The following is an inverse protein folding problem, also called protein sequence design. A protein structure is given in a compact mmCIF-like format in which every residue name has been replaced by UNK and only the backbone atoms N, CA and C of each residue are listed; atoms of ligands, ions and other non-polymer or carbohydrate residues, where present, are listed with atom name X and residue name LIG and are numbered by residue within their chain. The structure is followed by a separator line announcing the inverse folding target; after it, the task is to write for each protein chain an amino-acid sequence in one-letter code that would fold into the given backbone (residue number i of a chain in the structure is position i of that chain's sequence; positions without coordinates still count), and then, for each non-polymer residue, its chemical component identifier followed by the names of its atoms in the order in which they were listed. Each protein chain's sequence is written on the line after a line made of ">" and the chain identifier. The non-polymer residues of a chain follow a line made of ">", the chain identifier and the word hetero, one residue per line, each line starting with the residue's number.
data_IF_215091639444
#
_entry.id   IF_215091639444
#
_cell.length_a   1.000
_cell.length_b   1.000
_cell.length_c   1.000
_cell.angle_alpha   90.00
_cell.angle_beta   90.00
_cell.angle_gamma   90.00
#
_symmetry.space_group_name_H-M   'P 1'
#
loop_
_entity.id
_entity.type
_entity.pdbx_description
1 polymer ?
#
# COMPACT_ATOMS: atom_id res chain seq x y z
N UNK A 1 -40.74 -7.32 60.32
CA UNK A 1 -40.31 -5.91 60.78
C UNK A 1 -39.96 -4.75 59.96
N UNK A 2 -41.41 -4.06 59.19
CA UNK A 2 -41.34 -2.55 58.79
C UNK A 2 -40.19 -2.58 57.57
N UNK A 3 -40.63 -2.83 56.62
CA UNK A 3 -41.48 -2.63 55.30
C UNK A 3 -41.75 -0.63 55.36
N UNK A 4 -41.23 -0.19 54.25
CA UNK A 4 -42.03 0.94 54.19
C UNK A 4 -40.73 1.55 53.15
N UNK A 5 -41.21 1.79 51.60
CA UNK A 5 -41.83 2.05 50.72
C UNK A 5 -41.15 3.54 49.67
N UNK A 6 -41.32 3.33 48.48
CA UNK A 6 -42.61 3.74 47.76
C UNK A 6 -42.17 3.60 46.44
N UNK A 7 -42.86 2.71 45.31
CA UNK A 7 -43.62 3.75 44.32
C UNK A 7 -42.90 4.50 43.44
N UNK A 8 -43.71 4.55 42.04
CA UNK A 8 -44.50 3.32 41.47
C UNK A 8 -44.54 4.30 39.40
N UNK A 9 -44.79 3.65 38.73
CA UNK A 9 -45.72 4.19 37.61
C UNK A 9 -44.96 4.45 36.08
N UNK A 10 -44.92 3.46 35.66
CA UNK A 10 -45.32 3.83 33.95
C UNK A 10 -46.31 4.95 33.59
N UNK A 11 -46.09 5.36 32.25
CA UNK A 11 -45.65 5.51 31.05
C UNK A 11 -45.54 6.73 30.63
N UNK A 12 -45.13 7.59 30.02
CA UNK A 12 -45.37 8.76 28.86
C UNK A 12 -44.77 8.75 27.82
N UNK A 13 -45.70 8.22 26.72
CA UNK A 13 -45.22 9.26 25.03
C UNK A 13 -45.25 10.06 24.69
N UNK A 14 -44.24 10.97 24.51
CA UNK A 14 -44.21 12.16 23.23
C UNK A 14 -43.56 12.15 22.28
N UNK A 15 -44.36 12.37 21.19
CA UNK A 15 -44.36 12.18 20.13
C UNK A 15 -44.52 13.73 19.51
N UNK A 16 -43.24 14.52 19.14
CA UNK A 16 -43.29 15.55 18.55
C UNK A 16 -41.92 15.82 17.65
N UNK A 17 -42.08 16.04 16.59
CA UNK A 17 -42.62 16.87 15.20
C UNK A 17 -42.19 17.97 14.97
N UNK A 18 -41.54 17.83 13.65
CA UNK A 18 -41.15 19.19 12.89
C UNK A 18 -39.76 19.66 12.92
N UNK A 19 -39.29 19.27 11.27
CA UNK A 19 -38.34 19.89 11.00
C UNK A 19 -37.48 21.46 10.55
N UNK A 20 -36.39 21.96 10.88
CA UNK A 20 -36.19 22.98 10.65
C UNK A 20 -34.73 22.83 9.73
N UNK A 21 -35.12 23.10 8.07
CA UNK A 21 -34.12 22.94 7.27
C UNK A 21 -33.10 23.80 8.18
N UNK A 22 -31.60 23.13 7.91
CA UNK A 22 -30.35 24.00 7.74
C UNK A 22 -30.06 24.07 6.84
N UNK A 23 -30.39 25.06 6.12
CA UNK A 23 -30.05 25.99 4.89
C UNK A 23 -28.49 26.53 5.68
N UNK A 24 -27.97 25.49 5.06
CA UNK A 24 -26.22 25.63 4.73
C UNK A 24 -25.53 27.10 4.07
N UNK A 25 -26.42 28.16 3.96
CA UNK A 25 -25.34 29.23 3.24
C UNK A 25 -23.79 28.44 3.03
N UNK A 26 -23.80 27.84 2.31
CA UNK A 26 -22.60 28.28 1.67
C UNK A 26 -22.11 29.35 1.28
N UNK A 27 -21.51 30.42 2.10
CA UNK A 27 -20.65 31.62 1.71
C UNK A 27 -19.68 31.03 0.55
N UNK A 28 -19.87 31.19 -0.53
CA UNK A 28 -19.22 30.71 -1.50
C UNK A 28 -17.66 31.78 -1.06
N UNK A 29 -16.86 31.43 -0.63
CA UNK A 29 -15.38 31.57 0.03
C UNK A 29 -14.99 31.96 -1.20
N UNK A 30 -14.69 33.48 -1.44
CA UNK A 30 -13.54 34.22 -2.12
C UNK A 30 -12.43 32.77 -2.70
N UNK A 31 -12.24 32.27 -3.73
CA UNK A 31 -11.27 31.19 -4.24
C UNK A 31 -10.05 31.75 -4.01
N UNK A 32 -10.02 31.36 -3.15
CA UNK A 32 -7.95 31.00 -2.80
C UNK A 32 -7.09 32.01 -3.80
N UNK A 33 -6.78 33.25 -3.52
CA UNK A 33 -5.47 33.71 -4.25
C UNK A 33 -4.04 32.78 -4.45
N UNK A 34 -4.35 32.42 -6.26
CA UNK A 34 -3.63 31.39 -6.14
C UNK A 34 -2.75 32.19 -7.03
N UNK A 35 -1.15 31.47 -6.68
CA UNK A 35 -0.03 31.97 -7.51
C UNK A 35 0.44 30.61 -8.04
N UNK A 36 1.16 30.77 -9.24
CA UNK A 36 1.70 29.37 -10.11
C UNK A 36 3.34 29.91 -10.33
N UNK A 37 4.26 29.01 -10.42
CA UNK A 37 5.45 29.22 -10.76
C UNK A 37 5.48 28.43 -12.30
N UNK A 38 5.44 28.71 -13.04
CA UNK A 38 6.08 28.63 -14.91
C UNK A 38 7.79 28.06 -15.38
N UNK A 39 8.02 26.97 -15.87
CA UNK A 39 9.00 26.95 -16.25
C UNK A 39 9.33 27.08 -17.57
N UNK A 40 9.87 27.77 -18.31
CA UNK A 40 9.94 28.04 -19.90
C UNK A 40 11.60 27.62 -20.40
N UNK A 41 10.96 26.85 -21.28
CA UNK A 41 12.18 25.67 -21.86
C UNK A 41 12.89 26.84 -23.21
N UNK A 42 14.06 26.40 -23.13
CA UNK A 42 14.80 26.90 -24.08
C UNK A 42 14.09 27.21 -26.08
N UNK A 43 14.01 27.97 -25.92
CA UNK A 43 12.93 28.52 -27.46
C UNK A 43 11.26 28.89 -27.17
N UNK A 44 11.09 29.38 -25.99
CA UNK A 44 9.71 29.78 -25.33
C UNK A 44 8.75 28.54 -24.99
N UNK A 45 7.56 29.33 -24.57
CA UNK A 45 6.54 28.75 -24.10
C UNK A 45 4.98 29.46 -24.32
N UNK A 46 4.01 28.57 -24.48
CA UNK A 46 2.90 29.37 -24.37
C UNK A 46 1.77 29.21 -22.85
N UNK A 47 1.35 30.06 -22.12
CA UNK A 47 0.71 29.88 -21.29
C UNK A 47 -0.73 30.34 -21.23
N UNK A 48 -1.72 29.88 -20.20
CA UNK A 48 -3.40 30.39 -20.38
C UNK A 48 -3.31 30.55 -18.65
N UNK A 49 -3.77 32.08 -18.28
CA UNK A 49 -3.80 32.66 -17.05
C UNK A 49 -4.84 33.14 -17.36
N UNK A 50 -5.85 32.44 -16.22
CA UNK A 50 -7.25 33.02 -16.22
C UNK A 50 -7.25 34.07 -14.91
N UNK A 51 -7.77 35.31 -15.60
CA UNK A 51 -8.08 36.81 -14.44
C UNK A 51 -9.63 36.82 -13.91
N UNK A 52 -9.62 37.92 -12.90
CA UNK A 52 -10.54 37.87 -12.60
C UNK A 52 -10.97 39.36 -12.88
N UNK A 53 -12.16 39.83 -13.40
CA UNK A 53 -12.38 41.24 -13.35
C UNK A 53 -12.16 42.72 -12.46
N UNK A 54 -11.97 41.83 -11.47
CA UNK A 54 -11.95 42.50 -9.89
C UNK A 54 -10.17 42.96 -9.40
N UNK A 55 -9.22 41.69 -10.08
CA UNK A 55 -8.25 41.63 -9.75
C UNK A 55 -7.25 41.97 -10.60
N UNK A 56 -6.09 42.38 -10.03
CA UNK A 56 -4.69 42.48 -10.78
C UNK A 56 -3.99 41.44 -10.85
N UNK A 57 -3.67 40.82 -12.26
CA UNK A 57 -2.54 39.76 -12.16
C UNK A 57 -1.49 40.39 -12.61
N UNK A 58 0.01 40.15 -11.37
CA UNK A 58 0.94 40.13 -11.51
C UNK A 58 1.96 38.96 -12.84
N UNK A 59 2.49 39.22 -13.53
CA UNK A 59 3.23 38.60 -14.51
C UNK A 59 4.84 38.67 -14.04
N UNK A 60 5.80 38.05 -13.32
CA UNK A 60 6.82 38.34 -12.91
C UNK A 60 7.99 37.19 -13.68
N UNK A 61 8.97 37.47 -13.61
CA UNK A 61 10.14 37.01 -14.37
C UNK A 61 11.55 36.91 -13.63
N UNK A 62 11.50 36.53 -12.16
CA UNK A 62 12.63 36.72 -11.06
C UNK A 62 14.01 36.04 -11.51
N UNK A 63 15.10 37.78 -11.48
CA UNK A 63 16.35 37.41 -12.04
C UNK A 63 16.26 38.37 -13.36
N UNK A 64 15.39 38.01 -14.14
CA UNK A 64 15.24 38.39 -16.13
C UNK A 64 14.85 39.89 -15.99
N UNK A 65 15.34 40.79 -16.54
CA UNK A 65 14.88 42.11 -17.22
C UNK A 65 13.92 41.71 -18.33
N UNK A 66 12.66 42.18 -18.48
CA UNK A 66 12.09 42.74 -19.52
C UNK A 66 12.43 43.44 -20.98
N UNK A 67 12.59 42.87 -22.05
CA UNK A 67 13.41 43.22 -23.22
C UNK A 67 12.00 44.61 -23.83
N UNK A 68 11.00 44.89 -22.68
CA UNK A 68 10.51 46.21 -23.66
C UNK A 68 9.18 46.04 -23.07
N UNK A 69 8.37 46.87 -23.36
CA UNK A 69 7.30 46.96 -23.45
C UNK A 69 6.02 45.69 -23.78
N UNK A 70 4.97 45.14 -23.22
CA UNK A 70 4.52 43.78 -23.38
C UNK A 70 3.83 44.39 -24.85
N UNK A 71 3.54 43.61 -26.04
CA UNK A 71 2.83 43.46 -26.78
C UNK A 71 1.54 42.46 -26.55
N UNK A 72 0.53 43.26 -26.63
CA UNK A 72 -0.58 43.16 -26.44
C UNK A 72 -1.87 42.80 -27.51
N UNK A 73 -2.22 42.01 -28.25
CA UNK A 73 -3.30 41.71 -29.04
C UNK A 73 -4.72 42.36 -28.65
N UNK A 74 -4.73 43.20 -27.99
CA UNK A 74 -5.97 43.98 -27.45
C UNK A 74 -5.60 45.19 -26.63
N UNK A 75 -6.36 45.86 -26.66
CA UNK A 75 -6.75 47.14 -25.81
C UNK A 75 -7.75 47.26 -24.40
N UNK A 76 -8.32 45.86 -24.27
CA UNK A 76 -9.23 45.55 -23.27
C UNK A 76 -8.57 45.22 -22.10
N UNK A 77 -7.22 45.10 -21.99
CA UNK A 77 -6.05 44.89 -20.88
C UNK A 77 -5.64 46.12 -20.62
N UNK A 78 -5.59 46.65 -19.29
CA UNK A 78 -4.63 47.70 -18.55
C UNK A 78 -3.36 46.94 -18.58
N UNK A 79 -2.36 47.24 -18.91
CA UNK A 79 -0.91 46.38 -18.79
C UNK A 79 0.20 47.67 -18.16
N UNK A 80 0.70 47.70 -17.15
CA UNK A 80 1.79 48.59 -16.57
C UNK A 80 2.79 47.54 -16.08
N UNK A 81 4.00 48.12 -16.59
CA UNK A 81 5.58 47.67 -15.93
C UNK A 81 5.01 47.81 -14.55
N UNK A 82 5.60 46.61 -13.31
CA UNK A 82 5.82 46.51 -12.66
C UNK A 82 7.35 46.12 -12.48
N UNK A 83 7.86 47.09 -11.67
CA UNK A 83 9.29 47.06 -11.46
C UNK A 83 9.84 46.92 -12.74
N UNK A 84 11.01 46.00 -12.80
CA UNK A 84 12.16 45.44 -14.13
C UNK A 84 11.84 44.06 -14.83
N UNK A 85 11.28 43.53 -14.01
CA UNK A 85 11.06 42.22 -14.13
C UNK A 85 9.57 41.83 -13.88
N UNK A 86 8.75 42.63 -14.24
CA UNK A 86 7.15 41.92 -14.70
C UNK A 86 6.64 43.03 -15.04
N UNK A 87 5.18 42.79 -15.09
CA UNK A 87 4.04 43.54 -15.37
C UNK A 87 2.87 43.40 -14.53
N UNK A 88 2.04 44.48 -14.59
CA UNK A 88 0.80 43.71 -13.90
C UNK A 88 -0.25 44.24 -14.41
N UNK A 89 -1.12 43.97 -14.91
CA UNK A 89 -2.08 43.23 -15.39
C UNK A 89 -3.47 42.96 -14.86
N UNK A 90 -4.70 44.17 -15.39
CA UNK A 90 -5.41 44.44 -14.97
C UNK A 90 -6.71 44.55 -16.10
N UNK A 91 -7.46 43.62 -16.20
CA UNK A 91 -8.95 43.52 -17.28
C UNK A 91 -9.73 44.61 -17.11
N UNK A 92 -10.07 45.62 -18.13
CA UNK A 92 -10.86 46.78 -18.54
C UNK A 92 -12.56 46.27 -18.48
N UNK A 93 -12.53 45.24 -18.50
CA UNK A 93 -13.70 44.58 -18.74
C UNK A 93 -14.31 43.09 -18.48
N UNK A 94 -15.52 42.58 -18.23
CA UNK A 94 -15.99 41.13 -17.59
C UNK A 94 -15.86 39.80 -18.42
N UNK A 95 -15.26 40.33 -19.85
CA UNK A 95 -14.98 39.43 -21.05
C UNK A 95 -13.85 39.78 -21.56
N UNK A 96 -12.72 40.30 -21.09
CA UNK A 96 -11.46 41.24 -21.91
C UNK A 96 -10.89 39.26 -21.78
N UNK A 97 -9.95 39.57 -23.30
CA UNK A 97 -9.48 38.38 -23.67
C UNK A 97 -8.09 38.95 -24.48
N UNK A 98 -6.38 38.55 -23.76
CA UNK A 98 -5.33 39.24 -25.03
C UNK A 98 -4.81 37.97 -24.94
N UNK A 99 -3.97 37.90 -26.09
CA UNK A 99 -2.22 37.41 -25.71
C UNK A 99 -1.41 38.52 -25.53
N UNK A 100 -0.59 38.34 -24.61
CA UNK A 100 0.47 39.04 -24.39
C UNK A 100 1.87 38.21 -24.56
N UNK A 101 2.68 38.97 -25.74
CA UNK A 101 3.80 38.31 -25.78
C UNK A 101 4.93 38.92 -24.90
N UNK A 102 5.56 38.28 -24.44
CA UNK A 102 6.80 38.74 -23.35
C UNK A 102 7.93 38.29 -23.56
N UNK A 103 9.01 39.05 -23.22
CA UNK A 103 10.31 38.57 -23.46
C UNK A 103 11.40 39.25 -22.76
N UNK A 104 12.40 38.69 -22.18
CA UNK A 104 13.31 38.71 -21.31
C UNK A 104 14.75 39.69 -22.39
N UNK A 105 15.44 40.57 -21.86
CA UNK A 105 16.32 40.98 -22.47
C UNK A 105 17.82 40.16 -22.55
N UNK A 106 17.92 39.06 -21.57
CA UNK A 106 18.80 38.11 -22.05
C UNK A 106 18.31 37.09 -23.49
N UNK A 107 17.06 36.87 -24.01
CA UNK A 107 16.51 36.05 -24.48
C UNK A 107 16.09 35.12 -24.01
N UNK A 108 16.47 34.28 -22.84
CA UNK A 108 16.64 33.23 -21.65
C UNK A 108 15.11 32.92 -21.62
N UNK A 109 13.78 34.03 -21.72
CA UNK A 109 12.64 33.64 -21.31
C UNK A 109 11.74 34.33 -22.34
N UNK A 110 11.16 33.99 -23.51
CA UNK A 110 10.27 34.03 -24.36
C UNK A 110 8.43 33.38 -24.35
N UNK A 111 7.96 33.79 -23.55
CA UNK A 111 6.52 33.82 -23.45
C UNK A 111 5.42 34.12 -23.93
N UNK A 112 4.28 33.49 -24.58
CA UNK A 112 3.01 34.25 -25.05
C UNK A 112 1.76 33.61 -24.33
N UNK A 113 1.46 34.80 -23.68
CA UNK A 113 0.58 34.72 -22.25
C UNK A 113 -0.41 34.77 -22.84
N UNK A 114 -2.07 34.05 -22.41
CA UNK A 114 -3.31 34.15 -23.61
C UNK A 114 -3.93 34.25 -21.78
N UNK A 115 -4.60 35.54 -21.76
CA UNK A 115 -5.54 36.49 -20.63
C UNK A 115 -6.69 36.48 -21.08
N UNK A 116 -7.29 35.33 -20.42
CA UNK A 116 -8.38 35.13 -20.20
C UNK A 116 -9.70 35.75 -18.86
N UNK A 117 -10.55 36.39 -18.77
CA UNK A 117 -11.48 36.60 -17.46
C UNK A 117 -12.37 35.93 -17.06
N UNK A 118 -12.78 34.91 -16.25
CA UNK A 118 -13.40 33.92 -15.48
C UNK A 118 -14.02 34.79 -14.19
N UNK A 119 -14.84 33.69 -14.81
CA UNK A 119 -16.32 34.17 -13.38
C UNK A 119 -15.88 33.89 -11.79
N UNK A 120 -16.06 34.67 -11.29
CA UNK A 120 -15.96 34.68 -9.61
C UNK A 120 -16.08 33.23 -8.99
N UNK A 121 -16.52 32.56 -9.81
CA UNK A 121 -16.55 30.86 -9.10
C UNK A 121 -15.61 29.87 -9.33
N UNK A 122 -14.73 30.73 -10.34
CA UNK A 122 -13.75 29.65 -10.70
C UNK A 122 -12.32 30.45 -10.20
N UNK A 123 -11.48 29.88 -10.04
CA UNK A 123 -9.88 30.03 -9.44
C UNK A 123 -9.28 30.92 -10.33
N UNK A 124 -9.01 32.48 -10.00
CA UNK A 124 -7.97 33.05 -10.93
C UNK A 124 -6.36 33.06 -10.19
N UNK A 125 -5.72 33.52 -11.09
CA UNK A 125 -4.56 33.78 -10.81
C UNK A 125 -3.97 35.31 -10.57
N UNK A 126 -3.02 35.47 -9.08
CA UNK A 126 -2.89 36.94 -8.61
C UNK A 126 -1.87 37.01 -8.81
N UNK A 127 -0.64 36.14 -9.07
CA UNK A 127 0.81 36.11 -9.57
C UNK A 127 1.44 34.81 -10.33
N UNK A 128 1.97 35.17 -11.07
CA UNK A 128 2.26 34.05 -12.41
C UNK A 128 3.55 34.35 -12.49
N UNK A 129 4.52 33.07 -11.99
CA UNK A 129 6.42 33.35 -12.45
C UNK A 129 6.77 32.44 -13.41
N UNK A 130 7.23 32.91 -14.20
CA UNK A 130 8.09 32.65 -15.22
C UNK A 130 9.83 32.32 -14.69
N UNK A 131 10.28 31.41 -15.06
CA UNK A 131 11.20 30.91 -14.58
C UNK A 131 12.36 30.27 -15.84
N UNK A 132 13.27 30.27 -16.39
CA UNK A 132 14.24 29.62 -17.01
C UNK A 132 14.87 28.53 -17.05
N UNK A 133 13.99 27.28 -17.52
CA UNK A 133 14.16 26.11 -17.31
C UNK A 133 15.31 25.76 -17.38
N UNK A 134 16.74 25.36 -16.96
CA UNK A 134 17.94 25.19 -17.26
C UNK A 134 17.69 24.04 -18.96
N UNK A 135 18.66 23.85 -19.38
CA UNK A 135 18.04 23.16 -20.59
C UNK A 135 18.80 21.22 -20.21
N UNK A 136 19.15 21.30 -19.33
CA UNK A 136 19.33 20.11 -18.81
C UNK A 136 18.21 19.27 -18.00
N UNK A 137 17.07 20.42 -17.03
CA UNK A 137 16.06 20.50 -16.46
C UNK A 137 14.96 19.83 -17.71
N UNK A 138 14.85 21.05 -18.44
CA UNK A 138 13.82 20.44 -19.83
C UNK A 138 14.16 18.86 -19.72
N UNK A 139 15.33 18.80 -20.69
CA UNK A 139 15.81 17.67 -21.48
C UNK A 139 15.60 16.04 -20.34
N UNK A 140 15.84 16.19 -18.77
CA UNK A 140 15.77 15.44 -17.72
C UNK A 140 14.24 15.13 -17.63
N UNK A 141 12.89 16.19 -17.46
CA UNK A 141 11.41 15.92 -17.68
C UNK A 141 11.28 15.56 -19.33
N UNK A 142 11.71 15.41 -20.37
CA UNK A 142 11.48 15.20 -21.63
C UNK A 142 11.86 13.35 -21.74
N UNK A 143 13.24 13.08 -20.86
CA UNK A 143 13.70 11.88 -20.59
C UNK A 143 12.92 11.35 -19.95
N UNK A 144 12.35 11.61 -19.08
CA UNK A 144 11.65 10.86 -17.91
C UNK A 144 10.24 10.41 -18.26
N UNK A 145 9.47 11.84 -19.04
CA UNK A 145 8.24 11.47 -19.36
C UNK A 145 8.59 10.37 -20.79
N UNK A 146 9.20 10.21 -21.64
CA UNK A 146 9.79 8.94 -22.25
C UNK A 146 9.82 7.97 -22.45
N UNK A 147 10.34 7.85 -20.99
CA UNK A 147 10.80 6.95 -20.39
C UNK A 147 9.13 6.16 -19.78
N UNK A 148 8.81 6.63 -18.82
CA UNK A 148 7.11 6.33 -18.31
C UNK A 148 6.64 5.68 -19.71
N UNK A 149 6.16 6.65 -20.54
CA UNK A 149 5.52 6.25 -21.67
C UNK A 149 5.68 5.07 -21.97
N UNK A 150 7.30 4.59 -22.47
CA UNK A 150 7.62 3.08 -22.99
C UNK A 150 7.41 1.77 -21.66
N UNK A 151 7.92 2.34 -20.32
CA UNK A 151 7.86 1.51 -19.88
C UNK A 151 5.98 1.01 -18.86
N UNK A 152 4.89 2.17 -18.90
CA UNK A 152 3.82 1.98 -18.74
C UNK A 152 3.21 0.31 -19.39
N UNK A 153 3.25 0.08 -20.65
CA UNK A 153 3.07 -1.29 -21.57
C UNK A 153 3.26 -2.43 -21.01
N UNK A 154 4.77 -1.95 -20.68
CA UNK A 154 5.77 -3.26 -20.38
C UNK A 154 5.37 -3.61 -18.86
N UNK A 155 4.77 -2.78 -17.56
CA UNK A 155 5.15 -3.01 -16.57
C UNK A 155 3.47 -3.41 -16.01
N UNK A 156 2.31 -3.34 -17.27
CA UNK A 156 1.33 -3.32 -17.50
C UNK A 156 1.24 -4.98 -17.75
N UNK A 157 1.86 -5.63 -18.79
CA UNK A 157 2.05 -6.84 -19.39
C UNK A 157 2.73 -7.37 -18.13
N UNK A 158 3.49 -7.21 -17.68
CA UNK A 158 4.60 -7.66 -16.91
C UNK A 158 3.85 -8.22 -15.51
N UNK A 159 2.48 -7.12 -15.26
CA UNK A 159 1.70 -7.58 -13.93
C UNK A 159 0.65 -8.53 -14.50
N UNK A 160 0.06 -8.60 -16.13
CA UNK A 160 -0.73 -9.60 -16.16
C UNK A 160 -0.34 -10.96 -16.07
N UNK A 161 0.86 -10.94 -16.77
CA UNK A 161 1.43 -12.07 -17.00
C UNK A 161 2.25 -12.91 -15.72
N UNK A 162 2.20 -12.05 -14.56
CA UNK A 162 2.29 -12.32 -12.89
C UNK A 162 1.11 -12.87 -13.06
N UNK A 163 0.47 -12.70 -12.95
CA UNK A 163 -1.23 -13.21 -12.75
C UNK A 163 -1.85 -14.44 -13.44
N UNK A 164 -1.08 -14.37 -14.26
CA UNK A 164 -1.70 -15.41 -14.90
C UNK A 164 -1.16 -16.79 -14.87
N UNK A 165 0.64 -16.67 -14.28
CA UNK A 165 1.07 -17.27 -13.74
C UNK A 165 0.79 -18.40 -12.03
N UNK A 166 0.46 -17.13 -11.44
CA UNK A 166 -0.22 -17.55 -9.97
C UNK A 166 -1.33 -18.21 -10.51
N UNK A 167 -1.83 -17.92 -11.40
CA UNK A 167 -3.57 -18.73 -11.31
C UNK A 167 -2.88 -20.23 -11.83
N UNK A 168 -2.09 -20.38 -12.96
CA UNK A 168 -1.33 -21.54 -13.36
C UNK A 168 -0.25 -22.30 -12.29
N UNK A 169 -0.17 -21.88 -11.57
CA UNK A 169 0.69 -22.22 -10.51
C UNK A 169 -0.28 -22.87 -9.53
N UNK A 170 -1.14 -22.53 -9.23
CA UNK A 170 -2.37 -22.49 -8.12
C UNK A 170 -3.26 -24.16 -8.75
N UNK A 171 -3.74 -24.10 -9.96
CA UNK A 171 -4.45 -25.01 -11.37
C UNK A 171 -3.56 -26.05 -10.73
N UNK A 172 -2.30 -26.20 -10.97
CA UNK A 172 -1.23 -27.46 -10.95
C UNK A 172 -1.50 -27.72 -9.65
N UNK A 173 -1.02 -26.78 -8.30
CA UNK A 173 -0.72 -27.46 -7.47
C UNK A 173 -1.82 -28.19 -6.94
N UNK A 174 -3.59 -27.58 -7.30
CA UNK A 174 -5.01 -28.22 -7.22
C UNK A 174 -5.02 -29.61 -7.78
N UNK A 175 -4.33 -29.57 -9.04
CA UNK A 175 -4.61 -31.30 -9.79
C UNK A 175 -3.27 -31.95 -9.15
N UNK A 176 -2.00 -31.31 -8.74
CA UNK A 176 -1.44 -32.61 -8.04
C UNK A 176 -1.53 -33.32 -7.04
N UNK A 177 -2.40 -32.26 -6.31
CA UNK A 177 -3.59 -32.62 -4.39
C UNK A 177 -4.24 -33.84 -5.10
N UNK A 178 -5.33 -33.56 -6.05
CA UNK A 178 -6.00 -34.05 -6.65
C UNK A 178 -5.87 -35.38 -6.94
N UNK A 179 -4.46 -35.49 -7.96
CA UNK A 179 -3.76 -36.54 -8.29
C UNK A 179 -3.66 -37.40 -6.84
N UNK A 180 -2.75 -36.86 -6.38
CA UNK A 180 -2.01 -37.54 -4.81
C UNK A 180 -3.50 -37.90 -4.11
N UNK A 181 -5.01 -37.92 -3.52
CA UNK A 181 -5.89 -37.98 -3.02
C UNK A 181 -6.57 -39.01 -3.57
N UNK A 182 -6.47 -38.63 -4.93
CA UNK A 182 -7.18 -40.16 -5.77
C UNK A 182 -5.98 -41.36 -5.84
N UNK A 183 -4.82 -41.39 -5.59
CA UNK A 183 -3.69 -42.41 -5.28
C UNK A 183 -4.05 -43.03 -4.03
N UNK A 184 -4.06 -42.36 -3.06
CA UNK A 184 -4.11 -42.68 -1.23
C UNK A 184 -4.34 -41.50 -0.74
N UNK A 185 -5.29 -41.71 -0.20
CA UNK A 185 -5.87 -40.55 1.01
C UNK A 185 -5.92 -42.08 2.52
N UNK A 186 -5.68 -41.61 3.58
CA UNK A 186 -5.02 -42.69 5.04
C UNK A 186 -5.08 -41.67 5.88
N UNK A 187 -5.60 -41.81 6.31
CA UNK A 187 -5.48 -41.03 8.26
C UNK A 187 -5.33 -41.96 9.32
N UNK A 188 -4.07 -42.04 9.57
CA UNK A 188 -3.45 -42.07 10.87
C UNK A 188 -3.58 -42.25 12.35
N UNK A 189 -3.55 -42.80 13.41
CA UNK A 189 -3.69 -42.46 14.59
C UNK A 189 -2.37 -42.89 15.20
N UNK A 190 -1.61 -41.25 15.46
CA UNK A 190 -0.14 -41.33 16.42
C UNK A 190 -0.31 -41.21 17.61
N UNK A 191 0.70 -41.44 18.55
CA UNK A 191 0.88 -41.54 20.30
C UNK A 191 2.01 -41.04 20.04
N UNK A 192 2.55 -40.06 19.82
CA UNK A 192 4.27 -39.50 20.34
C UNK A 192 4.20 -38.22 21.39
N UNK A 193 4.00 -37.69 22.16
CA UNK A 193 4.67 -36.94 23.05
C UNK A 193 5.52 -36.01 23.41
N UNK A 194 6.37 -35.38 23.74
CA UNK A 194 7.70 -35.26 24.06
C UNK A 194 7.78 -33.84 24.74
N UNK A 195 8.46 -33.70 26.16
CA UNK A 195 8.65 -32.02 26.57
C UNK A 195 10.26 -31.54 26.54
N UNK A 196 9.81 -30.31 26.62
CA UNK A 196 11.74 -29.71 27.05
C UNK A 196 11.51 -29.46 28.36
N UNK A 197 13.23 -28.91 28.50
CA UNK A 197 13.39 -28.49 29.88
C UNK A 197 12.37 -27.20 30.42
N UNK A 198 11.98 -26.24 29.58
CA UNK A 198 11.17 -24.64 29.40
C UNK A 198 9.77 -25.27 29.68
N UNK A 199 9.30 -26.63 29.97
CA UNK A 199 7.49 -27.00 29.94
C UNK A 199 6.77 -26.97 28.59
N UNK A 200 7.65 -27.05 27.72
CA UNK A 200 7.01 -26.71 26.23
C UNK A 200 6.86 -28.24 25.74
N UNK A 201 5.65 -28.58 25.53
CA UNK A 201 4.80 -30.33 25.33
C UNK A 201 4.77 -29.81 23.54
N UNK A 202 5.52 -31.05 23.01
CA UNK A 202 4.87 -31.47 21.36
C UNK A 202 3.88 -32.63 21.81
N UNK A 203 2.66 -32.60 20.67
CA UNK A 203 2.30 -33.95 20.92
C UNK A 203 1.67 -34.02 19.15
N UNK A 204 1.88 -35.49 18.82
CA UNK A 204 1.68 -35.23 17.70
C UNK A 204 0.66 -36.63 18.04
N UNK A 205 -0.58 -36.66 17.47
CA UNK A 205 -1.95 -37.71 17.50
C UNK A 205 -2.24 -38.48 16.07
N UNK A 206 -1.92 -37.33 15.40
CA UNK A 206 -2.46 -37.82 13.82
C UNK A 206 -1.65 -37.13 12.68
N UNK A 207 -1.07 -38.28 11.33
CA UNK A 207 -1.05 -38.01 10.31
C UNK A 207 -1.56 -38.16 8.91
N UNK A 208 -1.80 -37.93 7.98
CA UNK A 208 -2.63 -38.25 6.63
C UNK A 208 -1.35 -39.06 6.07
N UNK A 209 -2.00 -39.86 5.40
CA UNK A 209 -0.92 -40.36 3.63
C UNK A 209 -1.70 -39.62 2.41
N UNK A 210 -1.41 -38.67 2.07
CA UNK A 210 -1.68 -38.25 0.79
C UNK A 210 -0.70 -38.59 -0.68
N UNK A 211 -1.31 -39.93 -0.88
CA UNK A 211 -0.42 -40.12 -2.37
C UNK A 211 0.94 -40.71 -1.47
N UNK A 212 2.06 -40.81 -1.91
CA UNK A 212 3.66 -41.01 -1.30
C UNK A 212 4.13 -39.82 -0.15
N UNK A 213 3.17 -38.85 -0.02
CA UNK A 213 4.14 -37.99 0.75
C UNK A 213 3.13 -38.50 2.23
N UNK A 214 3.72 -38.20 3.75
CA UNK A 214 3.23 -38.19 4.69
C UNK A 214 2.75 -36.86 5.40
N UNK A 215 1.81 -36.51 6.12
CA UNK A 215 1.45 -34.99 6.98
C UNK A 215 1.45 -35.78 8.24
N UNK A 216 2.40 -35.16 8.84
CA UNK A 216 1.98 -35.33 10.44
C UNK A 216 2.04 -33.85 10.70
N UNK A 217 0.74 -34.27 12.01
CA UNK A 217 -0.11 -33.50 12.74
C UNK A 217 0.46 -33.32 14.05
N UNK A 218 1.02 -31.68 14.20
CA UNK A 218 1.70 -31.43 15.47
C UNK A 218 0.87 -30.40 16.65
N UNK A 219 1.14 -30.58 17.89
CA UNK A 219 0.53 -29.66 18.60
C UNK A 219 1.95 -28.96 19.47
N UNK A 220 1.63 -27.79 19.72
CA UNK A 220 2.95 -26.90 20.64
C UNK A 220 2.18 -26.54 21.49
N UNK A 221 1.92 -27.17 23.19
CA UNK A 221 1.61 -26.30 24.05
C UNK A 221 2.24 -26.41 25.23
N UNK A 222 2.59 -24.68 25.25
CA UNK A 222 3.70 -24.01 25.70
C UNK A 222 2.79 -23.77 27.39
N UNK A 223 3.30 -24.38 28.34
CA UNK A 223 2.83 -24.30 29.53
C UNK A 223 4.07 -23.51 30.24
N UNK A 224 5.40 -22.62 29.64
CA UNK A 224 5.96 -22.03 29.93
C UNK A 224 5.62 -20.88 30.31
N UNK A 225 6.22 -19.63 31.57
CA UNK A 225 6.21 -18.34 31.22
C UNK A 225 6.22 -17.08 30.32
N UNK A 226 7.08 -17.52 29.23
CA UNK A 226 7.79 -17.74 28.06
C UNK A 226 7.16 -17.23 26.83
N UNK A 227 7.39 -16.61 26.06
CA UNK A 227 6.63 -17.41 24.39
C UNK A 227 7.67 -18.38 24.15
N UNK A 228 7.57 -19.30 23.28
CA UNK A 228 8.55 -20.40 22.36
C UNK A 228 8.02 -19.88 20.90
N UNK A 229 9.35 -19.56 20.63
CA UNK A 229 9.74 -19.49 18.91
C UNK A 229 10.04 -20.74 18.11
N UNK A 230 8.84 -20.84 17.63
CA UNK A 230 9.44 -22.17 16.64
C UNK A 230 10.14 -21.61 15.41
N UNK A 231 11.31 -22.50 14.76
CA UNK A 231 12.11 -21.83 14.27
C UNK A 231 12.49 -23.15 13.12
N UNK A 232 12.17 -24.18 13.16
CA UNK A 232 12.43 -25.17 12.95
C UNK A 232 11.63 -26.70 12.98
N UNK A 233 10.89 -27.36 11.93
CA UNK A 233 10.53 -27.84 12.69
C UNK A 233 10.95 -29.27 11.57
N UNK A 234 12.02 -30.68 12.12
CA UNK A 234 12.54 -31.67 10.93
C UNK A 234 12.01 -32.67 11.53
N UNK A 235 11.92 -33.93 10.42
CA UNK A 235 11.17 -35.21 10.18
C UNK A 235 12.58 -35.85 9.59
N UNK A 236 12.87 -36.83 10.58
CA UNK A 236 14.13 -37.53 9.84
C UNK A 236 14.26 -39.10 10.13
N UNK A 237 14.46 -39.85 9.15
CA UNK A 237 14.57 -41.41 9.28
C UNK A 237 15.53 -42.01 9.00
N UNK A 238 16.21 -42.65 10.30
CA UNK A 238 17.78 -42.81 10.24
C UNK A 238 18.50 -41.90 9.77
N UNK A 239 18.88 -40.91 10.61
CA UNK A 239 19.32 -39.50 10.38
C UNK A 239 19.35 -39.25 8.90
N UNK A 240 18.65 -39.20 7.95
CA UNK A 240 18.20 -38.08 6.55
C UNK A 240 16.85 -37.86 7.17
N UNK A 241 17.15 -36.64 6.92
CA UNK A 241 15.85 -36.00 6.73
C UNK A 241 14.70 -36.30 5.95
N UNK A 242 13.48 -36.37 5.88
CA UNK A 242 12.68 -36.60 5.31
C UNK A 242 11.07 -35.18 5.08
N UNK A 243 12.05 -34.21 5.78
CA UNK A 243 11.59 -32.94 5.52
C UNK A 243 11.12 -32.44 4.66
N UNK A 244 9.43 -32.11 4.84
CA UNK A 244 9.03 -30.77 3.46
C UNK A 244 9.05 -29.82 4.03
N UNK A 245 7.35 -28.69 3.57
CA UNK A 245 7.32 -27.95 3.65
C UNK A 245 6.20 -27.83 5.62
N UNK A 246 6.91 -26.96 6.29
CA UNK A 246 6.45 -26.73 7.49
C UNK A 246 5.38 -25.69 7.57
N UNK A 247 4.57 -25.67 8.32
CA UNK A 247 3.29 -24.55 8.97
C UNK A 247 3.25 -24.53 10.14
N UNK A 248 3.29 -23.51 11.06
CA UNK A 248 2.23 -23.21 12.56
C UNK A 248 1.50 -22.49 12.18
N UNK A 249 -0.23 -22.89 12.25
CA UNK A 249 -0.59 -21.21 12.54
C UNK A 249 -0.58 -21.36 14.19
N UNK A 250 -0.20 -19.89 14.59
CA UNK A 250 -0.38 -19.55 15.53
C UNK A 250 -1.06 -17.90 15.34
N UNK A 251 -1.46 -17.58 16.16
CA UNK A 251 -2.33 -16.70 16.74
C UNK A 251 -0.97 -15.26 16.57
N UNK A 252 -0.03 -15.63 16.67
CA UNK A 252 0.79 -14.36 16.93
C UNK A 252 1.93 -14.77 16.14
N UNK A 253 2.40 -13.17 15.33
CA UNK A 253 2.84 -12.88 14.18
C UNK A 253 4.39 -12.44 14.67
N UNK A 254 5.42 -12.93 14.69
CA UNK A 254 6.66 -12.82 14.82
C UNK A 254 7.42 -11.99 13.36
N UNK A 255 8.46 -10.76 13.72
CA UNK A 255 8.28 -9.86 12.67
C UNK A 255 10.35 -10.72 12.30
N UNK A 256 10.40 -11.33 12.57
CA UNK A 256 11.72 -12.44 12.20
C UNK A 256 11.12 -13.28 11.07
N UNK A 257 11.67 -13.38 10.04
CA UNK A 257 11.50 -14.20 9.05
C UNK A 257 11.70 -15.92 8.83
N UNK A 258 12.69 -16.06 10.29
CA UNK A 258 13.48 -16.44 10.52
C UNK A 258 12.72 -17.96 11.76
N UNK A 259 11.41 -17.62 11.65
CA UNK A 259 10.31 -17.76 12.84
C UNK A 259 9.36 -18.22 12.23
N UNK A 260 8.77 -19.33 12.42
CA UNK A 260 8.02 -20.77 11.64
C UNK A 260 6.56 -20.18 12.26
N UNK A 261 6.71 -19.60 13.94
CA UNK A 261 5.54 -19.42 14.20
C UNK A 261 5.76 -18.75 15.78
N UNK A 262 5.24 -18.48 16.44
CA UNK A 262 5.37 -17.96 18.25
C UNK A 262 4.36 -19.10 19.18
N UNK A 263 4.40 -19.74 20.02
CA UNK A 263 3.60 -19.98 20.88
C UNK A 263 3.71 -19.03 22.22
N UNK A 264 2.40 -18.40 22.10
CA UNK A 264 2.41 -17.21 23.25
C UNK A 264 2.95 -18.18 24.68
N UNK A 265 3.06 -17.93 25.70
CA UNK A 265 2.85 -18.63 27.32
C UNK A 265 0.95 -19.01 27.58
N UNK A 266 1.14 -20.23 28.33
CA UNK A 266 -0.13 -20.82 28.38
C UNK A 266 -1.01 -21.16 27.04
N UNK A 267 -0.29 -20.90 26.01
CA UNK A 267 -1.16 -21.34 24.86
C UNK A 267 -0.48 -22.69 23.90
N UNK A 268 -1.65 -23.01 23.34
CA UNK A 268 -1.43 -24.26 22.16
C UNK A 268 -1.55 -23.40 20.69
N UNK A 269 -0.50 -24.19 20.01
CA UNK A 269 -0.18 -23.67 18.76
C UNK A 269 -0.73 -25.19 17.46
N UNK A 270 -1.08 -24.91 16.42
CA UNK A 270 -1.19 -25.84 15.56
C UNK A 270 -0.22 -26.40 14.38
N UNK A 271 0.68 -27.54 14.08
CA UNK A 271 1.40 -27.57 13.36
C UNK A 271 1.35 -28.68 12.05
N UNK A 272 1.71 -28.61 10.84
CA UNK A 272 1.60 -29.31 10.07
C UNK A 272 3.30 -29.58 9.31
N UNK A 273 3.78 -30.85 9.33
CA UNK A 273 5.23 -30.80 8.70
C UNK A 273 4.47 -31.97 7.69
N UNK A 274 5.25 -31.64 6.66
CA UNK A 274 5.08 -32.75 5.07
C UNK A 274 6.62 -33.31 5.54
N UNK A 275 6.22 -34.77 5.15
CA UNK A 275 7.28 -35.93 5.70
C UNK A 275 7.28 -36.44 3.95
N UNK A 276 8.42 -35.99 2.85
CA UNK A 276 8.01 -36.34 1.78
C UNK A 276 8.50 -37.49 1.21
N UNK A 277 8.07 -38.38 0.45
CA UNK A 277 8.30 -39.86 0.27
C UNK A 277 8.26 -41.17 1.67
N UNK A 278 7.27 -40.36 2.61
CA UNK A 278 6.80 -40.85 3.27
C UNK A 278 6.63 -42.39 3.48
N UNK A 279 6.00 -42.90 2.55
CA UNK A 279 5.82 -44.46 1.51
C UNK A 279 7.15 -44.81 2.32
N UNK A 280 8.08 -44.58 1.81
CA UNK A 280 9.29 -45.31 1.77
C UNK A 280 9.85 -45.39 3.21
N UNK A 281 8.98 -44.56 4.38
CA UNK A 281 9.65 -44.81 5.43
C UNK A 281 8.35 -45.69 6.47
N UNK A 282 7.58 -46.28 5.38
CA UNK A 282 6.44 -46.65 6.46
C UNK A 282 6.77 -47.99 7.23
N UNK A 283 5.92 -48.13 8.30
CA UNK A 283 6.64 -48.96 9.26
C UNK A 283 7.77 -48.45 10.08
N UNK A 284 8.15 -47.79 10.19
CA UNK A 284 9.64 -47.31 10.66
C UNK A 284 9.22 -46.16 11.76
N UNK A 285 9.65 -45.96 12.74
CA UNK A 285 9.63 -45.07 13.57
C UNK A 285 10.72 -44.05 12.74
N UNK A 286 9.54 -42.55 12.92
CA UNK A 286 10.37 -41.42 12.31
C UNK A 286 10.66 -40.65 13.81
N UNK A 287 11.53 -39.64 13.63
CA UNK A 287 11.88 -38.54 14.49
C UNK A 287 11.81 -37.26 14.59
N UNK A 288 11.00 -36.42 15.39
CA UNK A 288 10.60 -35.14 15.11
C UNK A 288 10.93 -34.35 15.71
N UNK A 289 12.45 -33.19 15.56
CA UNK A 289 12.57 -32.50 16.38
C UNK A 289 12.06 -31.09 15.87
N UNK A 290 11.28 -30.26 16.63
CA UNK A 290 11.04 -29.06 17.28
C UNK A 290 12.18 -28.40 17.82
N UNK A 291 12.80 -26.85 17.20
CA UNK A 291 13.51 -26.03 17.31
C UNK A 291 13.29 -24.58 17.35
N UNK A 292 14.13 -23.74 18.27
CA UNK A 292 13.72 -22.49 18.23
C UNK A 292 15.18 -21.69 18.01
N UNK A 293 14.90 -20.73 17.77
CA UNK A 293 15.83 -19.99 16.35
C UNK A 293 17.65 -20.40 17.16
N UNK A 294 17.86 -20.48 18.72
CA UNK A 294 18.64 -20.80 19.25
C UNK A 294 19.35 -22.37 19.09
N UNK A 295 18.49 -22.99 18.50
CA UNK A 295 18.62 -24.51 18.93
C UNK A 295 19.02 -24.83 20.45
N UNK A 296 18.93 -24.42 21.38
CA UNK A 296 18.76 -24.71 22.78
C UNK A 296 17.40 -24.98 23.54
N UNK A 297 16.11 -24.32 22.86
CA UNK A 297 14.77 -24.98 23.36
C UNK A 297 14.57 -25.78 21.90
N UNK A 298 15.21 -26.72 22.36
CA UNK A 298 14.51 -28.18 21.73
C UNK A 298 13.77 -29.41 22.03
N UNK A 299 12.96 -29.71 21.37
CA UNK A 299 11.66 -31.00 21.61
C UNK A 299 12.07 -31.80 20.63
N UNK A 300 12.33 -33.31 20.75
CA UNK A 300 12.99 -34.25 20.21
C UNK A 300 12.04 -35.44 20.28
N UNK A 301 10.85 -35.54 19.84
CA UNK A 301 10.07 -36.81 19.78
C UNK A 301 10.51 -38.37 18.96
N UNK A 302 11.05 -38.98 19.47
CA UNK A 302 12.53 -40.06 18.93
C UNK A 302 11.12 -41.65 18.47
N UNK A 303 9.68 -41.55 19.42
CA UNK A 303 9.29 -42.40 19.43
C UNK A 303 7.54 -42.33 19.32
N UNK A 304 6.55 -43.18 19.01
CA UNK A 304 5.30 -43.16 18.91
C UNK A 304 5.30 -42.29 17.03
N UNK A 305 5.56 -42.23 16.04
CA UNK A 305 5.36 -41.45 15.20
C UNK A 305 6.11 -42.47 13.71
N UNK A 306 4.61 -43.67 13.69
CA UNK A 306 5.06 -44.73 12.77
C UNK A 306 3.92 -44.51 11.53
N UNK A 307 3.93 -44.22 10.51
CA UNK A 307 3.56 -44.41 9.44
C UNK A 307 3.36 -45.27 8.59
N UNK A 308 2.03 -46.58 8.98
CA UNK A 308 1.17 -47.12 8.85
C UNK A 308 0.91 -47.37 7.20
#
# INVERSE_FOLDING_TARGET
>A
MVRWDSHSRLPAVALIGLGLGLFSLAAAQPAAKSETENLVPPGGAAFDVPLHASEVCILSFPGERLAGSALSSSTDLEIKAWGNDGVAVRPSGKTAAATLALATVSGAIKVNVTLHVVPATQPALTLVRFKAASSEEAFEAKVAAEVARRTAPIEAELARVKQGIDVQIRDRADRLIAERLLKRTELLTLNAHERNDDNVIAHVERAIMLGDDGYVFFDIENRSSAAFRLARATVSFHDRPLTGPVRLLSSAIDKDPAVLGVVPAGMTAHGIVVVRGGDQARGASLELELADPTGIRTIRLTRGIVLK
#
